data_IF_457531186626
#
_entry.id   IF_457531186626
#
_cell.length_a   1.000
_cell.length_b   1.000
_cell.length_c   1.000
_cell.angle_alpha   90.00
_cell.angle_beta   90.00
_cell.angle_gamma   90.00
#
_symmetry.space_group_name_H-M   'P 1'
#
loop_
_entity.id
_entity.type
_entity.pdbx_description
1 polymer ?
#
# COMPACT_ATOMS: atom_id res chain seq x y z
N UNK A 1 14.73 -10.28 -26.56
CA UNK A 1 15.39 -10.36 -25.10
C UNK A 1 14.12 -9.78 -24.40
N UNK A 2 14.52 -10.16 -22.87
CA UNK A 2 13.04 -10.16 -21.99
C UNK A 2 13.70 -9.35 -20.99
N UNK A 3 12.97 -8.73 -20.29
CA UNK A 3 12.98 -7.67 -19.53
C UNK A 3 13.62 -8.49 -17.85
N UNK A 4 14.50 -8.14 -17.45
CA UNK A 4 14.89 -8.98 -16.27
C UNK A 4 14.35 -8.62 -15.00
N UNK A 5 13.48 -7.61 -15.07
CA UNK A 5 12.57 -7.27 -13.93
C UNK A 5 11.36 -8.32 -14.20
N UNK A 6 10.75 -8.36 -14.95
CA UNK A 6 9.53 -8.46 -15.16
C UNK A 6 9.07 -10.22 -16.45
N UNK A 7 10.49 -10.07 -16.68
CA UNK A 7 10.10 -11.61 -17.76
C UNK A 7 9.46 -11.11 -19.09
N UNK A 8 9.10 -10.05 -19.49
CA UNK A 8 8.05 -9.99 -20.49
C UNK A 8 9.27 -9.13 -21.42
N UNK A 9 8.84 -9.28 -23.20
CA UNK A 9 9.37 -9.18 -24.47
C UNK A 9 9.32 -8.27 -25.07
N UNK A 10 7.95 -7.37 -24.34
CA UNK A 10 7.70 -6.17 -25.15
C UNK A 10 8.41 -4.65 -24.99
N UNK A 11 8.86 -3.89 -25.83
CA UNK A 11 9.82 -3.04 -25.45
C UNK A 11 9.45 -1.56 -26.39
N UNK A 12 10.15 -0.69 -25.67
CA UNK A 12 9.61 0.93 -26.49
C UNK A 12 11.24 1.31 -26.57
N UNK A 13 11.02 2.53 -27.39
CA UNK A 13 12.63 3.09 -27.45
C UNK A 13 12.51 4.46 -26.77
N UNK A 14 13.75 4.59 -26.02
CA UNK A 14 13.45 5.75 -25.00
C UNK A 14 14.56 6.88 -25.46
N UNK A 15 14.40 8.15 -25.25
CA UNK A 15 15.66 9.03 -25.44
C UNK A 15 15.40 9.65 -23.94
N UNK A 16 16.54 9.86 -23.41
CA UNK A 16 17.03 10.54 -21.98
C UNK A 16 17.83 11.73 -21.68
N UNK A 17 18.12 12.87 -21.83
CA UNK A 17 18.69 13.94 -21.84
C UNK A 17 19.82 13.72 -20.15
N UNK A 18 20.78 14.27 -20.09
CA UNK A 18 21.65 13.68 -18.91
C UNK A 18 21.86 15.39 -18.49
N UNK A 19 22.06 15.75 -17.23
CA UNK A 19 21.98 16.91 -17.14
C UNK A 19 23.17 18.09 -17.88
N UNK A 20 24.38 17.43 -18.60
CA UNK A 20 24.94 18.17 -19.82
C UNK A 20 24.56 18.24 -21.03
N UNK A 21 23.32 18.07 -21.14
CA UNK A 21 23.03 18.21 -22.45
C UNK A 21 22.89 17.08 -23.53
N UNK A 22 24.00 16.12 -22.87
CA UNK A 22 24.13 15.13 -23.76
C UNK A 22 22.92 13.81 -23.49
N UNK A 23 22.97 12.73 -24.85
CA UNK A 23 21.72 12.20 -25.03
C UNK A 23 22.00 10.70 -25.19
N UNK A 24 21.46 9.91 -24.29
CA UNK A 24 21.49 8.43 -24.08
C UNK A 24 20.15 7.75 -24.30
N UNK A 25 20.34 6.73 -25.51
CA UNK A 25 19.08 5.76 -25.84
C UNK A 25 18.94 4.52 -25.37
N UNK A 26 17.90 4.23 -25.03
CA UNK A 26 17.84 2.76 -24.47
C UNK A 26 16.29 1.91 -24.79
N UNK A 27 16.23 0.84 -24.52
CA UNK A 27 15.58 0.36 -24.37
C UNK A 27 14.88 0.06 -23.67
N UNK A 28 13.06 -0.19 -23.40
CA UNK A 28 12.72 0.14 -21.82
C UNK A 28 11.47 -0.90 -21.98
N UNK A 29 11.60 -1.35 -20.99
CA UNK A 29 10.21 -2.62 -20.80
C UNK A 29 8.66 -1.58 -21.28
N UNK A 30 7.99 -2.07 -21.79
CA UNK A 30 6.48 -1.62 -21.76
C UNK A 30 5.64 -1.71 -20.31
N UNK A 31 5.79 -2.88 -20.04
CA UNK A 31 5.16 -3.37 -18.68
C UNK A 31 5.98 -2.06 -17.51
N UNK A 32 7.05 -2.77 -16.90
CA UNK A 32 7.59 -2.04 -15.60
C UNK A 32 8.64 -0.82 -15.93
N UNK A 33 8.56 -0.59 -17.38
CA UNK A 33 9.31 0.75 -17.54
C UNK A 33 10.88 0.51 -17.04
N UNK A 34 11.12 -0.71 -16.79
CA UNK A 34 12.99 -0.69 -16.70
C UNK A 34 13.82 -0.56 -17.67
N UNK A 35 14.97 -0.20 -17.83
CA UNK A 35 15.94 -0.67 -18.59
C UNK A 35 16.17 -1.82 -19.20
N UNK A 36 16.23 -2.20 -20.55
CA UNK A 36 16.67 -3.73 -21.23
C UNK A 36 17.89 -3.44 -22.15
N UNK A 37 19.05 -4.07 -21.06
CA UNK A 37 20.40 -4.19 -21.74
C UNK A 37 21.00 -2.74 -21.82
N UNK A 38 21.89 -2.12 -22.24
CA UNK A 38 23.12 -1.39 -22.39
C UNK A 38 22.30 -0.13 -22.85
N UNK A 39 22.78 0.80 -22.89
CA UNK A 39 22.54 2.08 -23.57
C UNK A 39 23.02 1.77 -25.34
N UNK A 40 21.65 2.18 -26.13
CA UNK A 40 21.94 1.83 -27.55
C UNK A 40 22.93 2.98 -27.83
N UNK A 41 23.82 2.36 -29.17
CA UNK A 41 24.65 3.67 -30.03
C UNK A 41 23.46 4.18 -30.93
N UNK A 42 23.67 5.43 -31.58
CA UNK A 42 22.58 6.04 -32.31
C UNK A 42 22.06 5.46 -33.57
N UNK A 43 23.39 4.96 -34.08
CA UNK A 43 22.87 3.49 -35.15
C UNK A 43 21.93 2.66 -35.44
N UNK A 44 22.33 1.95 -33.68
CA UNK A 44 21.13 0.72 -33.28
C UNK A 44 19.71 1.47 -33.04
N UNK A 45 20.08 2.54 -32.54
CA UNK A 45 18.39 3.12 -32.28
C UNK A 45 17.91 3.69 -33.66
N UNK A 46 18.38 4.37 -34.50
CA UNK A 46 17.67 4.58 -35.92
C UNK A 46 17.01 3.52 -36.74
N UNK A 47 18.16 2.61 -36.55
CA UNK A 47 17.17 0.75 -37.11
C UNK A 47 16.28 0.42 -36.20
N UNK A 48 16.24 0.43 -35.25
CA UNK A 48 15.16 -0.12 -34.40
C UNK A 48 14.07 1.25 -35.03
N UNK A 49 14.10 1.96 -35.02
CA UNK A 49 13.15 3.13 -34.77
C UNK A 49 12.12 3.38 -36.27
N UNK A 50 13.17 2.86 -37.62
CA UNK A 50 12.88 2.75 -38.85
C UNK A 50 12.30 1.14 -39.04
N UNK A 51 12.63 0.39 -37.88
CA UNK A 51 11.31 -1.14 -37.62
C UNK A 51 10.37 -0.92 -36.88
N UNK A 52 10.07 0.37 -36.88
CA UNK A 52 7.88 0.00 -36.60
C UNK A 52 8.20 0.46 -34.75
N UNK A 53 9.26 0.39 -34.17
CA UNK A 53 9.44 0.51 -32.69
C UNK A 53 8.53 2.03 -32.66
N UNK A 54 7.96 1.97 -31.07
CA UNK A 54 7.17 3.44 -30.82
C UNK A 54 8.75 4.78 -30.17
N UNK A 55 9.10 5.59 -30.35
CA UNK A 55 9.82 6.31 -29.39
C UNK A 55 9.13 7.65 -28.84
N UNK A 56 10.03 7.23 -27.09
CA UNK A 56 9.49 8.41 -26.38
C UNK A 56 10.37 9.44 -25.94
N UNK A 57 10.46 10.67 -26.06
CA UNK A 57 11.33 11.44 -25.73
C UNK A 57 11.22 11.74 -24.06
N UNK A 58 11.50 11.86 -23.20
CA UNK A 58 12.14 12.14 -21.91
C UNK A 58 11.90 13.44 -21.50
N UNK A 59 13.13 14.09 -22.37
CA UNK A 59 13.45 15.49 -22.01
C UNK A 59 14.72 16.01 -21.36
N UNK A 60 14.57 16.57 -21.18
CA UNK A 60 15.81 17.02 -19.76
C UNK A 60 14.47 17.65 -18.95
N UNK A 61 13.93 17.06 -17.98
CA UNK A 61 13.13 17.72 -16.28
C UNK A 61 11.80 18.52 -17.22
N UNK A 62 11.18 17.97 -17.56
CA UNK A 62 9.93 18.69 -17.62
C UNK A 62 8.90 17.68 -18.01
N UNK A 63 7.81 17.02 -16.88
CA UNK A 63 6.68 17.54 -17.43
C UNK A 63 5.79 17.82 -17.91
N UNK A 64 5.10 17.00 -18.67
CA UNK A 64 3.62 17.32 -19.35
C UNK A 64 2.73 17.96 -19.08
N UNK A 65 2.68 19.13 -19.19
CA UNK A 65 1.05 19.40 -19.46
C UNK A 65 0.60 18.67 -20.90
N UNK A 66 -0.83 17.96 -20.85
CA UNK A 66 -1.84 18.57 -21.94
C UNK A 66 -2.76 18.45 -21.77
N UNK A 67 -3.59 18.90 -21.85
CA UNK A 67 -4.82 19.69 -21.91
C UNK A 67 -6.08 19.46 -22.46
N UNK A 68 -7.14 18.72 -21.47
CA UNK A 68 -8.20 18.19 -21.82
C UNK A 68 -8.78 17.09 -22.61
N UNK A 69 -9.07 15.91 -21.55
CA UNK A 69 -10.10 15.12 -21.33
C UNK A 69 -10.26 14.80 -20.09
N UNK A 70 -11.53 15.15 -19.21
CA UNK A 70 -12.00 14.67 -17.77
C UNK A 70 -11.48 13.91 -17.36
N UNK A 71 -10.50 13.38 -16.66
CA UNK A 71 -9.81 12.64 -15.41
C UNK A 71 -9.50 13.15 -14.89
N UNK A 72 -9.03 12.98 -13.46
CA UNK A 72 -8.10 13.78 -12.43
C UNK A 72 -7.31 12.80 -12.09
N UNK A 73 -6.33 13.01 -12.49
CA UNK A 73 -4.70 12.51 -12.06
C UNK A 73 -4.83 11.63 -10.57
N UNK A 74 -5.21 9.78 -10.76
CA UNK A 74 -4.94 8.93 -9.53
C UNK A 74 -3.84 8.89 -9.12
N UNK A 75 -3.70 8.48 -8.11
CA UNK A 75 -1.95 8.20 -7.43
C UNK A 75 -1.74 7.31 -8.41
N UNK A 76 0.25 7.80 -8.63
CA UNK A 76 0.16 7.23 -9.51
C UNK A 76 1.32 5.42 -8.72
N UNK A 77 1.00 5.60 -7.93
CA UNK A 77 1.13 3.80 -7.17
C UNK A 77 0.14 2.97 -7.62
N UNK A 78 -1.23 3.49 -7.37
CA UNK A 78 -2.41 3.04 -7.61
C UNK A 78 -3.74 3.58 -8.41
N UNK A 79 -4.38 3.02 -9.15
CA UNK A 79 -5.54 3.73 -9.90
C UNK A 79 -6.75 3.82 -9.38
N UNK A 80 -6.74 2.79 -8.31
CA UNK A 80 -8.12 2.25 -8.14
C UNK A 80 -7.79 1.93 -6.53
N UNK A 81 -8.73 1.48 -5.44
CA UNK A 81 -9.09 1.42 -4.30
C UNK A 81 -8.80 -0.35 -4.97
N UNK A 82 -9.72 -0.83 -5.45
CA UNK A 82 -8.98 -2.82 -6.00
C UNK A 82 -7.73 -2.66 -6.15
N UNK A 83 -6.70 -2.42 -6.83
CA UNK A 83 -5.63 -1.92 -7.27
C UNK A 83 -4.77 -1.94 -5.90
N UNK A 84 -5.33 -1.17 -4.88
CA UNK A 84 -4.58 -0.82 -3.45
C UNK A 84 -4.73 -2.47 -2.49
N UNK A 85 -6.13 -3.16 -2.49
CA UNK A 85 -6.64 -4.07 -1.86
C UNK A 85 -6.29 -5.45 -2.01
N UNK A 86 -5.96 -5.30 -3.83
CA UNK A 86 -5.37 -6.97 -4.27
C UNK A 86 -3.60 -6.94 -3.68
N UNK A 87 -2.92 -5.45 -3.84
CA UNK A 87 -1.57 -5.31 -3.03
C UNK A 87 -1.38 -5.87 -2.02
N UNK A 88 -2.58 -5.22 -1.39
CA UNK A 88 -2.36 -5.42 0.15
C UNK A 88 -2.30 -7.27 0.62
N UNK A 89 -3.21 -7.77 -0.11
CA UNK A 89 -3.92 -9.23 -0.63
C UNK A 89 -2.66 -10.56 -0.66
N UNK A 90 -2.05 -9.92 -2.00
CA UNK A 90 -0.76 -10.42 -2.87
C UNK A 90 0.50 -10.87 -1.81
N UNK A 91 0.52 -9.33 -1.26
CA UNK A 91 2.03 -9.33 0.06
C UNK A 91 1.52 -9.60 1.33
N UNK A 92 0.34 -9.46 1.85
CA UNK A 92 0.43 -9.77 3.07
C UNK A 92 -0.12 -11.44 3.67
N UNK A 93 -0.38 -12.23 2.23
CA UNK A 93 -0.43 -13.50 2.71
C UNK A 93 0.82 -14.31 3.29
N UNK A 94 1.92 -13.95 2.91
CA UNK A 94 3.06 -14.13 3.37
C UNK A 94 3.10 -14.54 5.27
N UNK A 95 2.49 -13.69 5.93
CA UNK A 95 1.92 -13.93 7.11
C UNK A 95 0.95 -14.14 7.59
N UNK A 96 -0.32 -13.63 6.97
CA UNK A 96 -1.16 -13.33 7.52
C UNK A 96 -2.44 -14.68 6.58
N UNK A 97 -3.31 -15.50 6.96
CA UNK A 97 -4.29 -16.01 6.53
C UNK A 97 -5.38 -14.50 6.13
N UNK A 98 -5.73 -14.33 4.74
CA UNK A 98 -6.78 -13.23 4.37
C UNK A 98 -7.95 -13.92 4.34
N UNK A 99 -8.88 -12.89 4.90
CA UNK A 99 -10.60 -13.55 4.49
C UNK A 99 -10.28 -12.05 3.84
N UNK A 100 -11.85 -11.81 2.46
CA UNK A 100 -11.75 -10.66 1.71
C UNK A 100 -13.08 -10.23 1.76
N UNK A 101 -13.86 -8.90 1.86
CA UNK A 101 -15.36 -8.66 1.82
C UNK A 101 -15.78 -9.46 2.55
N UNK A 102 -15.50 -9.75 3.94
CA UNK A 102 -16.18 -10.23 5.01
C UNK A 102 -17.25 -9.52 5.60
N UNK A 103 -18.56 -10.56 5.17
CA UNK A 103 -19.54 -9.91 5.95
C UNK A 103 -19.92 -9.74 7.49
N UNK A 104 -20.75 -8.89 7.86
CA UNK A 104 -20.90 -9.10 9.24
C UNK A 104 -21.89 -8.10 9.52
N UNK A 105 -22.06 -7.96 10.56
CA UNK A 105 -23.32 -7.02 11.64
C UNK A 105 -22.75 -5.85 12.62
N UNK A 106 -23.34 -4.82 12.35
CA UNK A 106 -22.84 -3.75 13.38
C UNK A 106 -23.55 -4.01 14.59
N UNK A 107 -23.02 -4.17 15.74
CA UNK A 107 -23.92 -5.01 16.79
C UNK A 107 -25.14 -3.79 17.26
N UNK A 108 -24.60 -2.43 17.37
CA UNK A 108 -25.53 -1.30 18.36
C UNK A 108 -26.73 -0.79 17.32
N UNK A 109 -26.12 -0.99 16.01
CA UNK A 109 -27.06 0.23 14.95
C UNK A 109 -27.74 -1.10 14.22
N UNK A 110 -27.62 -2.61 14.51
CA UNK A 110 -28.39 -3.53 13.50
C UNK A 110 -27.81 -3.87 12.04
N UNK A 111 -27.16 -3.03 11.60
CA UNK A 111 -26.72 -2.78 10.27
C UNK A 111 -25.65 -3.88 10.01
N UNK A 112 -25.98 -4.21 8.47
CA UNK A 112 -24.60 -4.48 7.47
C UNK A 112 -24.08 -3.97 7.58
N UNK A 113 -22.64 -4.70 7.48
CA UNK A 113 -21.30 -4.19 7.37
C UNK A 113 -21.06 -4.96 6.58
N UNK A 114 -19.40 -4.24 6.00
CA UNK A 114 -18.52 -5.35 5.20
C UNK A 114 -17.60 -4.99 5.28
N UNK A 115 -16.12 -5.61 5.81
CA UNK A 115 -15.04 -5.30 5.99
C UNK A 115 -14.06 -5.70 4.80
N UNK A 116 -12.92 -4.60 4.19
CA UNK A 116 -12.10 -5.51 3.46
C UNK A 116 -11.77 -6.59 3.88
N UNK A 117 -10.72 -6.61 4.54
CA UNK A 117 -10.15 -7.63 5.02
C UNK A 117 -10.12 -8.15 6.65
N UNK A 118 -10.26 -9.34 7.05
CA UNK A 118 -10.07 -10.28 8.05
C UNK A 118 -9.18 -10.47 8.20
N UNK A 119 -7.54 -10.63 9.14
CA UNK A 119 -6.50 -11.33 9.02
C UNK A 119 -6.54 -11.60 10.74
N UNK A 120 -5.88 -13.61 10.09
CA UNK A 120 -5.19 -14.24 11.51
C UNK A 120 -3.52 -14.32 11.22
N UNK A 121 -2.59 -14.01 12.21
CA UNK A 121 -1.39 -14.31 11.72
C UNK A 121 -1.75 -16.19 11.55
N UNK A 122 -0.34 -16.23 10.56
CA UNK A 122 0.38 -17.67 10.81
C UNK A 122 1.04 -17.99 11.53
N UNK A 123 1.27 -19.28 11.78
CA UNK A 123 2.28 -19.66 12.78
C UNK A 123 3.61 -19.02 12.92
N UNK A 124 4.29 -18.44 11.71
CA UNK A 124 5.50 -17.88 11.68
C UNK A 124 5.57 -16.57 12.73
N UNK A 125 4.11 -16.20 12.64
CA UNK A 125 4.31 -14.45 13.42
C UNK A 125 3.67 -14.66 14.76
N UNK A 126 3.15 -15.88 15.04
CA UNK A 126 2.81 -15.93 16.24
C UNK A 126 3.26 -16.46 17.29
N UNK A 127 4.40 -17.60 17.03
CA UNK A 127 5.41 -17.73 17.48
C UNK A 127 6.51 -17.59 18.22
N UNK A 128 6.29 -15.90 16.98
CA UNK A 128 7.33 -14.79 16.91
C UNK A 128 6.86 -13.59 18.23
N UNK A 129 5.34 -14.39 19.12
CA UNK A 129 4.67 -13.26 19.61
C UNK A 129 4.00 -12.06 19.54
N UNK A 130 3.46 -12.55 17.74
CA UNK A 130 2.20 -11.50 17.89
C UNK A 130 0.74 -12.24 18.08
N UNK A 131 0.19 -11.29 18.26
CA UNK A 131 -0.96 -11.53 18.91
C UNK A 131 -2.00 -12.48 17.85
N UNK A 132 -2.44 -13.72 18.83
CA UNK A 132 -3.33 -15.12 18.14
C UNK A 132 -4.87 -14.57 18.30
N UNK A 133 -5.12 -13.71 17.45
CA UNK A 133 -6.41 -13.28 16.85
C UNK A 133 -6.88 -12.73 15.98
N UNK A 134 -8.17 -12.60 15.66
CA UNK A 134 -8.70 -11.72 14.27
C UNK A 134 -8.65 -10.33 14.56
N UNK A 135 -8.04 -9.57 13.94
CA UNK A 135 -8.12 -7.99 13.18
C UNK A 135 -8.71 -7.68 11.70
N UNK A 136 -9.11 -6.51 11.81
CA UNK A 136 -9.75 -6.02 10.57
C UNK A 136 -8.69 -5.06 9.72
N UNK A 137 -8.73 -5.08 8.23
CA UNK A 137 -7.94 -4.35 7.74
C UNK A 137 -9.12 -3.75 6.70
N UNK A 138 -9.03 -2.25 6.74
CA UNK A 138 -10.14 -1.16 5.76
C UNK A 138 -9.18 -0.18 4.83
N UNK A 139 -9.49 -0.74 3.90
CA UNK A 139 -8.61 -0.29 2.87
C UNK A 139 -9.00 0.95 2.43
N UNK A 140 -8.51 2.07 1.87
CA UNK A 140 -8.67 3.43 1.27
C UNK A 140 -7.53 3.48 -0.07
N UNK A 141 -7.96 4.09 -0.85
CA UNK A 141 -7.55 5.33 -1.83
C UNK A 141 -7.34 6.55 -1.61
N UNK A 142 -6.45 7.13 -1.16
CA UNK A 142 -6.59 8.49 -0.51
C UNK A 142 -6.25 9.77 -1.84
N UNK A 143 -7.57 10.57 -2.58
CA UNK A 143 -6.79 11.03 -3.49
C UNK A 143 -5.87 11.93 -3.28
N UNK A 144 -5.33 12.69 -4.26
CA UNK A 144 -3.79 13.69 -4.29
C UNK A 144 -4.26 15.04 -3.96
N UNK A 145 -5.81 15.33 -4.16
CA UNK A 145 -6.08 16.71 -4.22
C UNK A 145 -6.61 17.00 -3.05
N UNK A 146 -6.50 18.59 -2.69
CA UNK A 146 -7.14 19.21 -1.52
C UNK A 146 -8.48 19.18 -1.38
N UNK A 147 -9.00 18.40 -1.80
CA UNK A 147 -10.68 18.95 -1.39
C UNK A 147 -11.34 18.07 -0.84
N UNK A 148 -10.49 16.70 -0.55
CA UNK A 148 -11.19 15.57 0.11
C UNK A 148 -10.44 15.35 1.76
N UNK A 149 -9.99 16.49 2.53
CA UNK A 149 -9.70 16.31 3.67
C UNK A 149 -10.10 15.50 4.64
N UNK A 150 -11.47 15.45 4.38
CA UNK A 150 -12.51 14.71 4.85
C UNK A 150 -12.47 13.25 4.94
N UNK A 151 -11.88 12.56 3.90
CA UNK A 151 -11.82 11.18 3.60
C UNK A 151 -11.14 10.16 4.86
N UNK A 152 -9.88 10.78 5.16
CA UNK A 152 -9.13 10.34 6.41
C UNK A 152 -10.01 9.87 7.43
N UNK A 153 -10.98 11.20 7.82
CA UNK A 153 -11.13 11.23 8.85
C UNK A 153 -13.16 10.01 8.94
N UNK A 154 -13.30 10.41 7.66
CA UNK A 154 -14.34 8.77 7.25
C UNK A 154 -13.78 7.24 7.32
N UNK A 155 -12.55 7.53 6.87
CA UNK A 155 -11.49 6.48 7.32
C UNK A 155 -11.71 5.43 8.31
N UNK A 156 -11.39 6.93 9.33
CA UNK A 156 -11.31 6.69 10.94
C UNK A 156 -12.42 5.83 11.22
N UNK A 157 -13.66 6.67 10.65
CA UNK A 157 -15.10 6.58 11.87
C UNK A 157 -15.62 5.07 11.12
N UNK A 158 -15.42 4.45 9.82
CA UNK A 158 -15.58 3.51 9.15
C UNK A 158 -14.91 2.00 10.22
N UNK A 159 -13.30 2.71 10.40
CA UNK A 159 -12.38 1.81 11.19
C UNK A 159 -12.93 1.56 12.42
N UNK A 160 -13.63 2.61 13.15
CA UNK A 160 -14.00 2.45 14.50
C UNK A 160 -15.10 1.53 14.62
N UNK A 161 -16.06 1.60 13.32
CA UNK A 161 -17.46 1.53 13.75
C UNK A 161 -17.34 -0.52 13.41
N UNK A 162 -16.24 -0.88 12.94
CA UNK A 162 -15.82 -2.38 12.62
C UNK A 162 -15.64 -3.20 14.28
N UNK A 163 -14.88 -2.14 14.83
CA UNK A 163 -14.19 -2.73 16.27
C UNK A 163 -15.70 -3.02 16.84
N UNK A 164 -16.66 -2.25 16.75
CA UNK A 164 -18.45 -2.75 17.14
C UNK A 164 -19.10 -3.78 16.44
N UNK A 165 -18.60 -3.85 15.44
CA UNK A 165 -19.16 -5.15 14.84
C UNK A 165 -18.78 -6.79 14.74
N UNK A 166 -19.27 -7.69 14.49
CA UNK A 166 -19.20 -8.86 14.14
C UNK A 166 -19.33 -9.16 12.91
N UNK A 167 -18.15 -10.17 12.37
CA UNK A 167 -18.33 -11.05 10.96
C UNK A 167 -18.66 -12.39 11.22
N UNK A 168 -19.10 -12.79 9.70
CA UNK A 168 -18.71 -14.65 9.15
C UNK A 168 -18.05 -14.75 8.37
N UNK A 169 -16.79 -15.38 8.68
CA UNK A 169 -15.82 -15.43 8.18
C UNK A 169 -16.30 -16.99 7.02
N UNK A 170 -17.10 -17.58 7.11
CA UNK A 170 -17.34 -18.93 6.53
C UNK A 170 -18.64 -18.09 5.11
N UNK A 171 -18.70 -16.67 4.91
CA UNK A 171 -19.26 -16.26 3.99
C UNK A 171 -18.66 -14.85 3.20
N UNK A 172 -17.11 -15.30 3.46
CA UNK A 172 -15.96 -14.49 2.65
C UNK A 172 -16.08 -15.28 1.48
N UNK A 173 -16.39 -13.83 0.91
CA UNK A 173 -16.00 -13.56 -1.29
C UNK A 173 -15.07 -14.68 -1.17
N UNK A 174 -13.36 -14.79 -0.92
CA UNK A 174 -12.67 -15.14 -1.13
C UNK A 174 -11.61 -15.22 0.00
N UNK A 175 -10.65 -16.17 0.33
CA UNK A 175 -9.84 -16.49 1.20
C UNK A 175 -8.59 -17.32 0.56
N UNK A 176 -7.25 -17.32 1.54
CA UNK A 176 -6.29 -17.65 1.48
C UNK A 176 -6.42 -18.71 2.22
N UNK A 177 -7.10 -19.11 2.62
CA UNK A 177 -7.56 -20.45 3.68
C UNK A 177 -9.03 -21.26 3.78
N UNK A 178 -9.04 -22.26 4.18
CA UNK A 178 -10.41 -22.84 4.41
C UNK A 178 -11.32 -22.33 5.35
N UNK A 179 -12.15 -21.40 5.04
CA UNK A 179 -13.43 -20.35 5.77
C UNK A 179 -14.31 -21.16 6.30
N UNK A 180 -14.70 -22.28 5.46
CA UNK A 180 -15.94 -22.62 5.83
C UNK A 180 -15.94 -23.80 6.75
N UNK A 181 -14.77 -24.01 7.92
CA UNK A 181 -15.07 -24.37 8.85
C UNK A 181 -14.51 -23.31 10.36
N UNK A 182 -14.80 -22.40 9.81
CA UNK A 182 -14.57 -21.19 10.63
C UNK A 182 -16.27 -20.91 11.08
N UNK A 183 -16.88 -21.75 12.29
CA UNK A 183 -17.89 -21.25 12.46
C UNK A 183 -18.46 -19.77 13.56
N UNK A 184 -19.72 -19.75 13.50
CA UNK A 184 -20.13 -18.06 14.57
C UNK A 184 -19.54 -17.23 14.21
N UNK A 185 -20.14 -15.95 14.98
CA UNK A 185 -19.38 -14.56 14.19
C UNK A 185 -18.43 -14.38 14.94
N UNK A 186 -17.10 -13.30 14.23
CA UNK A 186 -15.88 -13.23 15.00
C UNK A 186 -15.60 -11.64 14.83
N UNK A 187 -15.22 -11.43 16.04
CA UNK A 187 -14.95 -9.66 16.81
C UNK A 187 -13.60 -9.62 15.82
N UNK A 188 -13.48 -8.40 15.50
CA UNK A 188 -11.83 -8.33 14.85
C UNK A 188 -11.30 -7.49 16.56
N UNK A 189 -10.02 -7.99 16.52
CA UNK A 189 -9.53 -7.10 18.07
C UNK A 189 -9.23 -6.08 17.89
N UNK A 190 -8.76 -5.35 16.78
CA UNK A 190 -8.57 -4.15 16.59
C UNK A 190 -8.73 -4.07 14.43
N UNK A 191 -8.95 -2.56 14.04
CA UNK A 191 -8.68 -2.70 12.77
C UNK A 191 -7.61 -1.25 12.42
N UNK A 192 -7.19 -2.00 11.20
CA UNK A 192 -5.67 -1.24 11.04
C UNK A 192 -6.29 -0.66 9.57
N UNK A 193 -6.20 0.69 9.24
CA UNK A 193 -6.10 1.40 8.08
C UNK A 193 -4.67 1.19 7.23
N UNK A 194 -4.90 0.95 5.69
CA UNK A 194 -4.16 0.59 4.84
C UNK A 194 -4.31 1.49 3.59
N UNK A 195 -3.48 2.53 3.26
CA UNK A 195 -3.86 3.24 1.52
C UNK A 195 -2.58 3.46 1.05
N UNK A 196 -2.99 3.94 -0.01
CA UNK A 196 -1.52 4.72 -0.98
C UNK A 196 -0.77 5.62 -0.09
N UNK A 197 -1.02 6.27 0.82
CA UNK A 197 -0.50 6.60 1.74
C UNK A 197 0.34 6.20 2.84
N UNK A 198 0.09 4.57 3.12
CA UNK A 198 1.06 3.66 3.81
C UNK A 198 2.37 3.71 3.01
N UNK A 199 2.52 4.25 1.94
CA UNK A 199 3.75 4.20 1.23
C UNK A 199 4.58 5.46 1.32
N UNK A 200 6.49 5.49 1.33
CA UNK A 200 6.79 6.68 0.94
C UNK A 200 6.99 7.19 0.07
N UNK A 201 6.79 6.54 -1.02
CA UNK A 201 6.49 7.34 -2.24
C UNK A 201 4.79 7.58 -2.49
N UNK A 202 3.78 6.97 -1.86
CA UNK A 202 2.51 7.69 -2.10
C UNK A 202 2.53 9.15 -0.89
N UNK A 203 3.46 9.51 -0.02
CA UNK A 203 3.72 10.45 0.50
C UNK A 203 4.24 11.81 -0.15
N UNK A 204 5.48 11.30 -0.60
CA UNK A 204 6.38 12.16 -1.85
C UNK A 204 5.38 12.48 -2.91
N UNK A 205 4.75 11.73 -3.59
CA UNK A 205 3.93 12.03 -4.58
C UNK A 205 2.65 13.35 -4.41
N UNK A 206 2.41 12.86 -2.88
CA UNK A 206 1.37 14.02 -2.80
C UNK A 206 2.24 15.48 -2.56
N UNK A 207 3.30 15.50 -2.08
CA UNK A 207 3.89 16.18 -1.83
C UNK A 207 4.58 16.99 -3.26
N UNK A 208 4.60 16.38 -4.11
CA UNK A 208 5.23 16.69 -5.59
C UNK A 208 4.03 17.41 -6.56
N UNK A 209 2.69 17.20 -5.52
CA UNK A 209 1.42 17.41 -6.94
C UNK A 209 0.74 18.83 -6.00
N UNK A 210 1.40 19.00 -4.74
CA UNK A 210 0.71 20.13 -4.05
C UNK A 210 1.35 20.73 -3.24
N UNK A 211 2.84 21.17 -3.21
CA UNK A 211 3.48 21.40 -2.36
C UNK A 211 3.64 21.28 -1.00
N UNK A 212 4.90 21.83 -0.36
CA UNK A 212 5.30 21.15 1.01
C UNK A 212 4.13 21.97 2.33
N UNK A 213 3.09 22.92 2.37
CA UNK A 213 2.39 23.63 2.68
C UNK A 213 1.35 22.53 2.95
N UNK A 214 0.87 22.11 1.54
CA UNK A 214 -0.16 21.07 1.44
C UNK A 214 0.15 19.98 2.32
N UNK A 215 1.62 19.08 1.90
CA UNK A 215 1.86 17.76 2.61
C UNK A 215 1.68 18.37 4.26
N UNK A 216 2.06 19.15 4.80
CA UNK A 216 2.22 19.45 5.91
C UNK A 216 1.02 19.45 6.87
N UNK A 217 -0.36 20.25 6.17
CA UNK A 217 -1.70 20.02 6.80
C UNK A 217 -2.43 18.01 6.43
N UNK A 218 -2.10 18.01 5.76
CA UNK A 218 -2.37 16.63 4.87
C UNK A 218 -1.57 15.30 6.30
N UNK A 219 -0.45 15.18 6.76
CA UNK A 219 0.14 15.28 7.80
C UNK A 219 0.27 15.01 9.24
N UNK A 220 -0.34 16.44 9.32
CA UNK A 220 -0.83 16.97 10.40
C UNK A 220 -2.54 16.38 10.80
N UNK A 221 -3.36 16.81 9.48
CA UNK A 221 -4.42 15.24 9.80
C UNK A 221 -4.83 14.09 10.25
N UNK A 222 -3.75 13.46 9.21
CA UNK A 222 -3.52 12.24 9.42
C UNK A 222 -2.65 11.57 10.83
N UNK A 223 -2.10 12.68 11.94
CA UNK A 223 -1.21 12.28 12.35
C UNK A 223 -2.36 12.67 14.12
N UNK A 224 -3.44 13.46 13.58
CA UNK A 224 -4.69 13.87 14.65
C UNK A 224 -5.46 12.67 14.26
N UNK A 225 -5.81 11.94 13.17
CA UNK A 225 -6.62 10.91 13.09
C UNK A 225 -5.98 9.69 13.68
N UNK A 226 -4.18 9.72 13.19
CA UNK A 226 -4.40 8.08 14.45
C UNK A 226 -3.72 8.17 15.63
N UNK A 227 -4.06 9.81 16.27
CA UNK A 227 -3.39 9.51 17.46
C UNK A 227 -5.17 9.58 18.45
N UNK A 228 -6.56 9.55 17.43
CA UNK A 228 -7.80 9.52 17.99
C UNK A 228 -7.95 7.86 17.82
N UNK A 229 -7.67 7.64 16.57
CA UNK A 229 -7.58 6.17 16.20
C UNK A 229 -6.53 5.12 17.27
N UNK A 230 -5.32 5.40 18.02
CA UNK A 230 -5.17 5.12 18.78
C UNK A 230 -6.10 4.76 19.80
N UNK A 231 -7.00 5.58 20.37
CA UNK A 231 -8.11 5.65 21.60
C UNK A 231 -9.28 4.38 21.14
N UNK A 232 -9.74 4.20 19.47
CA UNK A 232 -10.57 3.49 19.25
C UNK A 232 -9.80 2.30 18.88
N UNK A 233 -9.12 1.92 19.21
CA UNK A 233 -8.06 0.39 18.73
C UNK A 233 -8.59 0.51 17.29
N UNK A 234 -8.00 1.60 16.47
CA UNK A 234 -7.53 2.09 14.81
C UNK A 234 -6.15 1.93 14.68
N UNK A 235 -5.37 1.20 13.92
CA UNK A 235 -4.20 1.46 13.69
C UNK A 235 -3.64 2.01 12.37
N UNK A 236 -2.83 2.42 11.96
CA UNK A 236 -2.07 2.48 10.25
C UNK A 236 -1.34 1.54 10.02
N UNK A 237 -1.23 0.62 8.91
CA UNK A 237 -0.02 0.21 8.52
C UNK A 237 0.46 1.25 7.55
N UNK A 238 1.91 1.37 7.86
CA UNK A 238 3.25 1.78 7.08
C UNK A 238 4.14 0.75 6.30
N UNK A 239 4.09 1.04 4.74
CA UNK A 239 5.47 0.58 4.32
C UNK A 239 6.26 1.26 3.79
N UNK A 240 7.67 0.59 4.05
CA UNK A 240 8.90 1.31 3.41
C UNK A 240 9.11 0.63 2.66
N UNK A 241 9.45 0.78 1.29
CA UNK A 241 10.27 0.52 -0.02
C UNK A 241 10.95 0.36 -0.17
N UNK A 242 12.05 -0.70 -0.80
CA UNK A 242 13.48 -0.70 -1.65
C UNK A 242 14.19 0.67 -2.59
N UNK A 243 15.22 0.95 -2.16
CA UNK A 243 15.63 2.46 -3.12
C UNK A 243 15.05 2.24 -4.28
N UNK A 244 15.69 1.17 -4.86
CA UNK A 244 14.70 1.25 -6.25
C UNK A 244 12.84 0.61 -6.44
N UNK A 245 12.20 1.14 -5.43
CA UNK A 245 11.37 0.67 -5.12
C UNK A 245 10.22 -0.85 -5.58
N UNK A 246 11.44 -1.83 -6.07
CA UNK A 246 10.75 -2.83 -6.11
C UNK A 246 10.57 -4.37 -5.46
N UNK A 247 10.73 -3.89 -4.50
CA UNK A 247 10.64 -4.62 -2.99
C UNK A 247 10.12 -4.21 -1.93
N UNK A 248 9.19 -4.52 -0.70
CA UNK A 248 8.90 -3.99 0.29
C UNK A 248 10.25 -4.42 1.13
N UNK A 249 10.94 -3.19 1.78
CA UNK A 249 12.12 -3.47 2.85
C UNK A 249 11.50 -3.27 3.92
N UNK A 250 10.30 -2.76 4.53
CA UNK A 250 9.64 -3.29 6.14
C UNK A 250 8.20 -2.74 6.16
N UNK A 251 7.44 -3.33 6.62
CA UNK A 251 5.95 -2.97 6.95
C UNK A 251 6.35 -2.90 8.72
N UNK A 252 5.15 -2.56 9.25
CA UNK A 252 4.80 -1.78 10.57
C UNK A 252 3.47 -1.63 10.83
N UNK A 253 3.16 -1.79 12.18
CA UNK A 253 1.45 -1.53 12.39
C UNK A 253 1.79 -0.93 13.30
N UNK A 254 1.30 0.31 13.50
CA UNK A 254 1.20 1.50 14.51
C UNK A 254 0.23 2.09 14.50
N UNK A 255 0.41 2.64 16.05
CA UNK A 255 -1.17 3.13 16.67
C UNK A 255 -0.55 4.56 17.18
N UNK A 256 -1.01 5.30 16.84
CA UNK A 256 -0.52 6.56 17.25
C UNK A 256 0.55 7.10 16.69
N UNK A 257 1.70 7.37 17.63
CA UNK A 257 3.13 7.65 17.55
C UNK A 257 3.82 6.26 17.98
N UNK A 258 2.94 5.25 18.57
CA UNK A 258 3.97 3.61 18.56
C UNK A 258 3.66 3.10 17.70
N UNK A 259 4.87 1.57 17.66
CA UNK A 259 4.86 0.77 16.60
C UNK A 259 4.59 -0.22 17.70
N UNK A 260 3.57 -1.00 17.24
CA UNK A 260 2.92 -2.81 17.74
C UNK A 260 3.88 -3.61 17.12
N UNK A 261 4.61 -3.30 15.95
CA UNK A 261 5.02 -4.52 15.78
C UNK A 261 5.64 -4.02 14.25
N UNK A 262 6.66 -4.67 13.65
CA UNK A 262 7.46 -4.55 12.39
C UNK A 262 7.97 -5.24 11.69
N UNK A 263 8.28 -5.54 10.66
CA UNK A 263 9.11 -6.99 9.86
C UNK A 263 9.74 -6.31 8.96
N UNK A 264 10.93 -6.74 8.88
CA UNK A 264 12.16 -5.72 7.88
C UNK A 264 12.52 -7.16 7.60
N UNK A 265 13.21 -7.11 6.07
CA UNK A 265 13.49 -7.91 4.89
C UNK A 265 14.71 -7.23 4.81
N UNK A 266 15.73 -7.29 5.23
CA UNK A 266 17.07 -7.01 4.48
C UNK A 266 17.62 -8.02 3.82
N UNK A 267 18.24 -7.24 2.75
CA UNK A 267 19.19 -8.13 1.59
C UNK A 267 20.36 -7.56 1.46
N UNK A 268 21.57 -8.60 1.51
CA UNK A 268 23.03 -7.61 1.31
C UNK A 268 23.16 -9.28 0.02
N UNK A 269 23.81 -8.73 -0.53
CA UNK A 269 24.38 -9.67 -1.54
C UNK A 269 24.81 -10.90 -1.51
N UNK A 270 25.05 -11.38 -0.31
CA UNK A 270 25.18 -12.68 -0.04
C UNK A 270 23.95 -13.18 1.10
N UNK A 271 22.98 -12.54 1.89
CA UNK A 271 21.93 -13.09 2.57
C UNK A 271 20.92 -12.88 2.66
N UNK A 272 19.81 -13.16 2.86
CA UNK A 272 18.49 -12.53 3.13
C UNK A 272 17.94 -13.00 4.74
N UNK A 273 17.61 -11.66 5.36
CA UNK A 273 17.66 -11.60 7.18
C UNK A 273 16.50 -11.08 6.79
N UNK A 274 15.46 -11.77 7.83
CA UNK A 274 13.74 -11.24 7.34
C UNK A 274 13.58 -11.02 9.56
N UNK A 275 13.52 -10.20 9.79
CA UNK A 275 13.92 -10.18 11.25
C UNK A 275 12.07 -9.09 11.41
N UNK A 276 11.22 -10.23 12.17
CA UNK A 276 9.85 -9.64 13.00
C UNK A 276 10.07 -9.00 14.13
N UNK A 277 9.94 -7.76 14.36
CA UNK A 277 10.17 -7.71 15.69
C UNK A 277 8.68 -7.08 16.56
N UNK A 278 8.58 -7.71 17.57
CA UNK A 278 7.36 -7.29 18.45
C UNK A 278 7.89 -5.88 19.47
N UNK A 279 7.01 -4.89 19.56
CA UNK A 279 8.04 -3.67 19.80
C UNK A 279 7.29 -3.25 21.40
N UNK A 280 5.90 -2.71 21.57
CA UNK A 280 4.95 -2.36 22.07
C UNK A 280 3.68 -3.33 22.09
N UNK A 281 3.49 -4.72 22.96
CA UNK A 281 2.56 -5.79 22.78
C UNK A 281 1.18 -4.73 23.58
N UNK A 282 1.47 -4.00 24.67
CA UNK A 282 0.25 -3.36 25.63
C UNK A 282 -0.35 -2.28 24.72
N UNK A 283 -0.08 -1.94 23.93
CA UNK A 283 -0.65 -0.69 22.79
C UNK A 283 -2.17 -1.72 22.51
N UNK A 284 -2.13 -2.30 22.15
CA UNK A 284 -3.48 -3.57 21.80
C UNK A 284 -4.83 -4.05 22.74
N UNK A 285 -4.19 -4.31 24.21
CA UNK A 285 -4.54 -4.73 25.15
C UNK A 285 -5.25 -3.31 25.64
N UNK A 286 -4.70 -2.38 25.72
CA UNK A 286 -5.37 -1.54 26.89
C UNK A 286 -6.55 -1.13 26.42
N UNK A 287 -7.22 -1.21 27.86
CA UNK A 287 -8.45 -1.02 28.03
C UNK A 287 -8.80 0.51 27.87
N UNK A 288 -9.71 0.97 27.44
CA UNK A 288 -9.83 2.93 27.35
C UNK A 288 -11.11 2.94 27.11
N UNK A 289 -12.01 2.66 28.25
CA UNK A 289 -13.39 3.16 28.49
C UNK A 289 -12.74 4.19 30.27
N UNK A 290 -13.23 5.67 30.02
CA UNK A 290 -12.93 6.28 31.10
C UNK A 290 -13.99 5.90 32.15
N UNK A 291 -13.31 5.89 33.05
CA UNK A 291 -13.49 5.61 34.50
C UNK A 291 -14.33 6.69 35.46
N UNK A 292 -15.54 6.63 35.48
CA UNK A 292 -16.18 7.68 35.99
C UNK A 292 -16.03 7.32 37.72
#
# INVERSE_FOLDING_TARGET
MECRSCGKSDFKLTIQKNHNGGTTRYRRCVTCNSNIGAALSLTTFEQLKSSGYSVVDLGAGSQQSLVSNNSLPKSTLFKNEKEVQDWFFNVFDEWFYIAKEVPGKHLVEDMKVRMDFMLYPRSSLSDMGFYKGWFGVEVKLFPNHREELSAPSKALWQAVSYNDSEFYLNQSKTANFNVSSIEGATKPFYTMIFSNRSFNKGKNEYLNQNGEKQRNQFDYIMRTISTVGLYAKVGMVNIIESSDNSNIKKWSFDFGRETYCSFVRETNDTYRQTQFKLHNEEIIKKIRVGHQ
#
